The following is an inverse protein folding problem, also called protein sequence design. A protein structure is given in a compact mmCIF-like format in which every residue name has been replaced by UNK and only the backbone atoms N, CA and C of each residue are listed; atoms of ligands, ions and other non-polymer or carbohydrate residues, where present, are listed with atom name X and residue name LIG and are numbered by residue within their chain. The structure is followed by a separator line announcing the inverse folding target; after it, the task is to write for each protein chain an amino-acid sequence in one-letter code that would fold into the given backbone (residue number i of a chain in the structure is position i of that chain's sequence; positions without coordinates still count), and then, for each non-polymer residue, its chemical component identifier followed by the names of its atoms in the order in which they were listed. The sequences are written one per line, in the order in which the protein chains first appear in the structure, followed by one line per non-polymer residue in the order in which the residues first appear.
data_IF_531236110382
#
_entry.id   IF_531236110382
#
_cell.length_a   1.000
_cell.length_b   1.000
_cell.length_c   1.000
_cell.angle_alpha   90.00
_cell.angle_beta   90.00
_cell.angle_gamma   90.00
#
_symmetry.space_group_name_H-M   'P 1'
#
loop_
_entity.id
_entity.type
_entity.pdbx_description
1 polymer ?
#
# COMPACT_ATOMS: atom_id res chain seq x y z
N UNK A 1 -12.46 1.19 12.70
CA UNK A 1 -11.24 0.98 12.57
C UNK A 1 -10.56 3.01 13.01
N UNK A 2 -9.93 3.47 13.89
CA UNK A 2 -9.78 5.18 14.09
C UNK A 2 -8.62 4.77 12.69
N UNK A 3 -8.28 6.35 12.43
CA UNK A 3 -7.80 6.93 11.61
C UNK A 3 -5.64 6.69 11.99
N UNK A 4 -6.18 6.76 13.79
CA UNK A 4 -4.97 6.74 14.58
C UNK A 4 -4.65 5.07 14.05
N UNK A 5 -5.51 4.21 14.55
CA UNK A 5 -5.32 2.80 14.45
C UNK A 5 -4.53 2.65 13.10
N UNK A 6 -5.18 3.03 12.12
CA UNK A 6 -4.66 2.88 10.70
C UNK A 6 -2.99 3.27 10.28
N UNK A 7 -2.87 4.61 11.09
CA UNK A 7 -1.63 5.38 10.77
C UNK A 7 -0.33 4.14 11.44
N UNK A 8 -1.10 3.86 12.92
CA UNK A 8 0.11 3.06 13.82
C UNK A 8 -0.04 1.70 12.88
N UNK A 9 -0.96 1.28 12.41
CA UNK A 9 -0.66 -0.22 11.28
C UNK A 9 -0.13 -0.43 10.25
N UNK A 10 0.23 0.95 9.51
CA UNK A 10 1.07 1.54 8.43
C UNK A 10 2.33 1.93 8.47
N UNK A 11 2.64 2.30 9.90
CA UNK A 11 3.85 2.46 10.16
C UNK A 11 4.94 1.59 10.71
N UNK A 12 3.64 0.60 11.41
CA UNK A 12 4.29 -1.28 11.54
C UNK A 12 4.85 -1.47 10.56
N UNK A 13 4.09 -1.65 9.48
CA UNK A 13 4.53 -2.41 7.98
C UNK A 13 5.92 -2.37 7.28
N UNK A 14 6.58 -1.12 7.83
CA UNK A 14 7.73 -0.45 7.86
C UNK A 14 8.78 -1.45 8.39
N UNK A 15 8.08 -2.23 9.40
CA UNK A 15 9.37 -3.46 10.07
C UNK A 15 9.09 -4.49 9.63
N UNK A 16 8.30 -4.92 8.47
CA UNK A 16 8.41 -6.05 7.56
C UNK A 16 8.96 -6.02 6.51
N UNK A 17 9.84 -7.51 6.21
CA UNK A 17 10.24 -7.89 5.12
C UNK A 17 8.95 -7.36 3.51
N UNK A 18 8.68 -6.57 2.86
CA UNK A 18 7.52 -6.61 2.17
C UNK A 18 8.49 -6.50 0.43
N UNK A 19 7.29 -6.75 -0.47
CA UNK A 19 8.02 -6.91 -1.76
C UNK A 19 6.61 -6.47 -2.46
N UNK A 20 6.64 -5.44 -3.42
CA UNK A 20 5.66 -5.35 -4.69
C UNK A 20 5.46 -6.44 -5.75
N UNK A 21 4.04 -6.78 -5.23
CA UNK A 21 3.27 -7.86 -5.99
C UNK A 21 2.08 -7.23 -6.84
N UNK A 22 1.80 -7.17 -7.78
CA UNK A 22 0.55 -6.65 -8.36
C UNK A 22 -0.52 -8.19 -8.31
N UNK A 23 -1.54 -7.23 -7.91
CA UNK A 23 -3.06 -7.92 -7.20
C UNK A 23 -3.04 -8.56 -5.90
N UNK A 24 -2.04 -8.13 -4.67
CA UNK A 24 -1.88 -8.48 -3.86
C UNK A 24 -1.97 -7.90 -2.43
N UNK A 25 -2.32 -8.47 -1.11
CA UNK A 25 -2.99 -7.73 -0.41
C UNK A 25 -1.95 -8.05 1.18
N UNK A 26 -0.87 -8.35 1.18
CA UNK A 26 -0.28 -8.88 2.10
C UNK A 26 -0.08 -10.32 2.82
N UNK A 27 -0.05 -11.11 1.49
CA UNK A 27 0.38 -12.70 1.12
C UNK A 27 1.38 -12.93 1.63
N UNK A 28 1.94 -14.01 2.09
CA UNK A 28 3.24 -14.67 2.39
C UNK A 28 4.06 -14.87 0.59
N UNK A 29 4.95 -14.40 0.61
CA UNK A 29 5.76 -14.84 -1.08
C UNK A 29 5.85 -16.68 -0.85
N UNK A 30 4.84 -16.99 -1.46
CA UNK A 30 5.04 -18.37 -1.66
C UNK A 30 5.33 -18.81 -3.12
N UNK A 31 5.78 -20.39 -3.53
CA UNK A 31 5.63 -20.49 -5.33
C UNK A 31 4.61 -20.35 -5.65
N UNK A 32 3.43 -20.57 -4.91
CA UNK A 32 1.73 -20.97 -4.96
C UNK A 32 1.36 -19.67 -6.01
N UNK A 33 1.22 -18.44 -5.07
CA UNK A 33 1.19 -16.82 -5.05
C UNK A 33 1.58 -16.35 -5.76
N UNK A 34 2.86 -16.92 -6.42
CA UNK A 34 3.57 -16.44 -8.14
C UNK A 34 2.99 -17.01 -8.57
N UNK A 35 2.71 -17.95 -8.88
CA UNK A 35 1.91 -18.96 -10.33
C UNK A 35 1.07 -18.22 -10.21
N UNK A 36 -0.01 -18.43 -9.78
CA UNK A 36 -1.21 -17.76 -9.32
C UNK A 36 -1.40 -16.37 -10.36
N UNK A 37 -0.66 -15.25 -9.80
CA UNK A 37 -0.12 -14.34 -10.22
C UNK A 37 0.16 -14.36 -11.34
N UNK A 38 1.46 -15.12 -11.43
CA UNK A 38 1.60 -15.11 -13.24
C UNK A 38 0.51 -15.48 -13.97
N UNK A 39 -0.19 -16.55 -14.03
CA UNK A 39 -1.21 -16.55 -14.59
C UNK A 39 -2.50 -15.55 -14.78
N UNK A 40 -2.56 -14.78 -13.82
CA UNK A 40 -3.53 -13.63 -13.63
C UNK A 40 -2.74 -12.47 -14.62
N UNK A 41 -1.69 -12.15 -14.60
CA UNK A 41 -0.85 -11.07 -14.87
C UNK A 41 -0.07 -11.35 -15.55
N UNK A 42 0.16 -12.14 -16.98
CA UNK A 42 1.79 -12.43 -17.32
C UNK A 42 2.44 -11.61 -18.21
N UNK A 43 1.85 -10.92 -18.36
CA UNK A 43 2.81 -9.62 -19.20
C UNK A 43 3.36 -8.55 -17.52
N UNK A 44 2.71 -8.54 -16.73
CA UNK A 44 3.51 -8.15 -15.70
C UNK A 44 4.31 -8.97 -15.04
N UNK A 45 4.01 -10.18 -14.85
CA UNK A 45 5.04 -11.40 -14.16
C UNK A 45 5.98 -12.10 -15.04
N UNK A 46 6.76 -11.37 -15.65
CA UNK A 46 7.86 -11.63 -16.49
C UNK A 46 8.70 -12.86 -16.06
N UNK A 47 9.42 -13.57 -16.78
CA UNK A 47 10.52 -14.65 -15.98
C UNK A 47 11.62 -14.05 -15.70
N UNK A 48 12.01 -12.57 -15.44
CA UNK A 48 12.98 -12.22 -15.03
C UNK A 48 12.41 -11.71 -13.23
N UNK A 49 10.96 -11.33 -13.92
CA UNK A 49 10.36 -10.88 -12.28
C UNK A 49 10.24 -11.97 -11.56
N UNK A 50 10.09 -13.08 -11.54
CA UNK A 50 9.31 -14.44 -11.43
C UNK A 50 10.61 -14.92 -10.50
N UNK A 51 11.90 -15.10 -11.44
CA UNK A 51 13.29 -15.59 -10.97
C UNK A 51 13.76 -14.73 -9.76
N UNK A 52 13.62 -12.90 -9.64
CA UNK A 52 13.46 -12.60 -8.33
C UNK A 52 12.80 -12.92 -7.39
N UNK A 53 11.29 -13.12 -7.51
CA UNK A 53 10.52 -13.12 -6.54
C UNK A 53 10.47 -14.90 -5.70
N UNK A 54 11.12 -15.80 -6.92
CA UNK A 54 11.74 -16.84 -6.27
C UNK A 54 12.69 -16.99 -5.22
N UNK A 55 13.28 -16.10 -5.41
CA UNK A 55 14.52 -15.97 -4.24
C UNK A 55 14.06 -15.23 -3.12
N UNK A 56 12.80 -14.75 -2.79
CA UNK A 56 12.21 -14.46 -1.69
C UNK A 56 11.48 -15.37 -0.44
N UNK A 57 11.08 -16.42 -1.40
CA UNK A 57 10.27 -17.71 -0.54
C UNK A 57 11.00 -18.08 0.55
N UNK A 58 10.24 -18.30 1.55
CA UNK A 58 10.81 -19.05 2.88
C UNK A 58 11.61 -18.20 3.57
N UNK A 59 11.80 -16.45 3.26
CA UNK A 59 12.23 -15.66 3.67
C UNK A 59 11.51 -14.37 4.50
N UNK A 60 10.22 -14.60 4.84
CA UNK A 60 9.72 -13.67 5.39
C UNK A 60 8.96 -12.67 4.69
N UNK A 61 8.69 -12.88 3.69
CA UNK A 61 8.52 -11.47 2.74
C UNK A 61 6.96 -12.06 2.63
N UNK A 62 6.09 -10.26 2.67
CA UNK A 62 5.21 -9.77 2.21
C UNK A 62 4.72 -9.22 1.28
N UNK A 63 3.68 -9.72 0.32
CA UNK A 63 3.51 -9.09 -1.02
C UNK A 63 1.99 -8.12 -0.94
N UNK A 64 2.64 -6.85 -1.26
CA UNK A 64 1.86 -5.90 -1.71
C UNK A 64 1.62 -5.49 -3.00
N UNK A 65 0.34 -4.81 -3.51
CA UNK A 65 0.63 -3.35 -4.41
C UNK A 65 0.22 -2.57 -3.32
N UNK A 66 -0.10 -1.53 -4.29
CA UNK A 66 -0.10 -0.33 -3.57
C UNK A 66 -1.38 0.26 -2.69
N UNK A 67 -2.46 0.01 -3.80
CA UNK A 67 -4.08 -0.02 -2.75
C UNK A 67 -3.96 -0.86 -1.80
N UNK A 68 -3.45 -2.48 -2.65
CA UNK A 68 -3.51 -3.82 -1.54
C UNK A 68 -3.12 -3.26 -0.04
N UNK A 69 -2.12 -2.40 0.03
CA UNK A 69 -1.31 -2.09 1.20
C UNK A 69 -2.64 -1.35 1.79
N UNK A 70 -2.95 -0.59 1.66
CA UNK A 70 -4.47 0.11 2.40
C UNK A 70 -5.52 -1.11 2.72
N UNK A 71 -6.18 -1.60 1.77
CA UNK A 71 -7.42 -2.61 1.58
C UNK A 71 -7.03 -3.78 2.72
N UNK A 72 -5.70 -4.42 2.44
CA UNK A 72 -5.05 -5.20 3.76
C UNK A 72 -4.91 -4.41 4.82
N UNK A 73 -4.58 -3.56 5.41
CA UNK A 73 -4.98 -3.14 6.54
C UNK A 73 -6.36 -2.93 7.01
N UNK A 74 -7.02 -2.26 6.49
CA UNK A 74 -8.67 -2.21 6.44
C UNK A 74 -9.12 -3.24 6.91
N UNK A 75 -8.63 -4.48 5.95
CA UNK A 75 -9.14 -5.77 5.76
C UNK A 75 -8.52 -6.58 6.81
N UNK A 76 -7.91 -6.28 8.04
CA UNK A 76 -7.35 -7.05 9.07
C UNK A 76 -6.14 -7.43 8.92
N UNK A 77 -5.21 -7.26 8.36
CA UNK A 77 -3.87 -7.49 7.88
C UNK A 77 -2.95 -7.31 9.43
N UNK A 78 -2.76 -8.70 9.74
CA UNK A 78 -1.81 -8.42 11.07
C UNK A 78 -0.11 -9.09 11.18
N UNK A 79 0.30 -9.56 9.61
CA UNK A 79 1.09 -9.83 9.37
C UNK A 79 1.77 -11.04 9.62
N UNK A 80 0.93 -11.95 10.11
CA UNK A 80 1.08 -13.95 10.74
C UNK A 80 1.31 -14.39 9.09
N UNK A 81 2.61 -14.96 9.31
CA UNK A 81 3.17 -16.05 8.11
C UNK A 81 2.44 -16.69 7.72
N UNK A 82 1.73 -17.27 8.63
CA UNK A 82 1.39 -18.65 8.68
C UNK A 82 0.01 -18.75 8.47
N UNK A 83 -0.56 -17.65 7.98
CA UNK A 83 -1.97 -17.33 7.47
C UNK A 83 -1.97 -16.97 5.89
N UNK A 84 -3.06 -17.03 5.23
CA UNK A 84 -3.60 -16.49 4.08
C UNK A 84 -3.97 -14.82 4.24
N UNK A 85 -3.31 -14.18 3.45
CA UNK A 85 -2.74 -12.72 3.33
C UNK A 85 -2.32 -12.49 4.61
N UNK A 86 -1.28 -12.72 5.46
CA UNK A 86 -0.95 -12.06 6.73
C UNK A 86 -1.69 -11.45 7.82
N UNK A 87 -2.98 -12.51 7.36
CA UNK A 87 -4.04 -12.18 8.59
C UNK A 87 -5.31 -11.42 8.07
N UNK A 88 -5.05 -10.74 7.13
CA UNK A 88 -6.47 -9.79 5.83
C UNK A 88 -7.55 -10.48 5.53
N UNK A 89 -8.35 -10.52 5.83
CA UNK A 89 -9.82 -11.49 5.41
C UNK A 89 -10.44 -10.38 3.59
N UNK A 90 -10.58 -11.13 2.94
CA UNK A 90 -10.99 -10.19 1.89
C UNK A 90 -12.48 -9.78 1.95
N UNK A 91 -12.67 -8.27 1.79
CA UNK A 91 -13.80 -7.72 1.73
C UNK A 91 -14.66 -7.27 2.87
N UNK A 92 -13.50 -7.70 4.16
CA UNK A 92 -13.73 -7.25 5.31
C UNK A 92 -14.13 -5.78 5.99
N UNK A 93 -14.74 -5.75 6.84
CA UNK A 93 -14.74 -4.09 8.13
C UNK A 93 -15.69 -3.59 7.00
N UNK A 94 -16.28 -4.04 5.84
CA UNK A 94 -17.28 -3.25 5.23
C UNK A 94 -16.80 -2.29 3.97
N UNK A 95 -15.17 -3.09 3.54
CA UNK A 95 -14.65 -2.04 2.79
C UNK A 95 -14.14 -2.95 1.59
N UNK A 96 -14.93 -2.41 0.40
CA UNK A 96 -14.87 -2.60 -1.09
C UNK A 96 -13.70 -3.18 -1.61
N UNK A 97 -13.95 -3.99 -2.60
CA UNK A 97 -11.68 -4.45 -3.40
C UNK A 97 -12.20 -3.70 -3.98
N UNK A 98 -10.89 -2.06 -4.49
CA UNK A 98 -11.35 -1.54 -4.96
C UNK A 98 -9.94 -1.48 -5.52
N UNK A 99 -9.81 -0.95 -7.04
CA UNK A 99 -8.42 -0.24 -7.81
C UNK A 99 -7.90 0.97 -7.26
N UNK A 100 -6.51 1.65 -7.46
CA UNK A 100 -6.25 2.59 -7.22
C UNK A 100 -7.06 3.62 -7.50
N UNK A 101 -7.58 4.08 -9.18
CA UNK A 101 -8.47 4.98 -9.07
C UNK A 101 -9.96 5.40 -8.78
N UNK A 102 -10.28 3.94 -8.66
CA UNK A 102 -12.03 3.70 -7.82
C UNK A 102 -11.71 4.07 -5.82
N UNK A 103 -10.63 3.58 -5.29
CA UNK A 103 -10.37 4.20 -4.17
C UNK A 103 -10.34 5.65 -4.05
N UNK A 104 -9.38 6.24 -4.84
CA UNK A 104 -9.36 7.89 -4.51
C UNK A 104 -10.55 8.68 -5.02
N UNK A 105 -11.78 7.77 -5.97
CA UNK A 105 -12.78 8.48 -6.58
C UNK A 105 -13.52 8.35 -5.05
N UNK A 106 -13.77 7.97 -4.29
CA UNK A 106 -14.44 7.68 -3.01
C UNK A 106 -13.72 8.41 -1.83
N UNK A 107 -12.97 9.10 -2.28
CA UNK A 107 -12.10 9.95 -0.78
C UNK A 107 -12.46 11.44 -0.78
N UNK A 108 -13.47 11.66 -2.03
CA UNK A 108 -13.57 13.04 -1.99
C UNK A 108 -12.31 13.70 -2.32
N UNK A 109 -11.48 13.39 -3.30
CA UNK A 109 -10.53 14.42 -3.82
C UNK A 109 -10.41 15.30 -4.09
N UNK A 110 -8.85 16.32 -3.50
CA UNK A 110 -8.84 17.58 -3.88
C UNK A 110 -7.27 17.37 -4.25
N UNK A 111 -7.13 18.37 -5.47
CA UNK A 111 -6.14 18.79 -5.81
C UNK A 111 -5.22 20.20 -5.22
N UNK A 112 -5.64 20.80 -3.55
CA UNK A 112 -5.33 21.71 -3.29
C UNK A 112 -4.84 20.80 -1.77
N UNK A 113 -3.21 20.50 -1.97
CA UNK A 113 -2.36 19.77 -0.99
C UNK A 113 -2.04 20.73 0.29
N UNK A 114 -2.27 22.19 0.09
CA UNK A 114 -2.26 23.03 1.42
C UNK A 114 -3.07 22.86 2.43
N UNK A 115 -3.67 21.98 2.46
CA UNK A 115 -4.72 21.30 3.84
C UNK A 115 -4.67 19.79 4.03
N UNK A 116 -3.61 18.89 3.25
CA UNK A 116 -3.65 17.55 3.60
C UNK A 116 -3.06 17.25 5.04
N UNK A 117 -4.27 16.14 5.57
CA UNK A 117 -4.03 15.57 6.84
C UNK A 117 -3.42 14.17 6.77
N UNK A 118 -2.57 13.96 7.98
CA UNK A 118 -2.77 12.39 7.92
C UNK A 118 -3.31 11.62 7.91
N UNK A 119 -3.28 10.34 7.14
CA UNK A 119 -4.37 9.49 6.79
C UNK A 119 -5.04 9.54 5.59
N UNK A 120 -4.83 10.62 4.78
CA UNK A 120 -5.50 10.88 3.19
C UNK A 120 -4.68 10.18 2.79
N UNK A 121 -5.31 9.55 1.34
CA UNK A 121 -5.30 9.30 0.45
C UNK A 121 -4.30 9.75 -0.48
N UNK A 122 -2.90 9.51 -1.28
CA UNK A 122 -2.68 10.35 -2.13
C UNK A 122 -2.16 9.40 -3.26
N UNK A 123 -2.52 9.95 -4.17
CA UNK A 123 -2.97 9.48 -5.81
C UNK A 123 -2.22 10.19 -7.10
N UNK A 124 -2.05 9.28 -7.47
CA UNK A 124 -1.20 10.08 -9.70
C UNK A 124 -2.62 8.09 -10.25
N UNK A 125 -2.40 8.67 -11.65
CA UNK A 125 -2.70 7.43 -11.97
C UNK A 125 -2.53 5.85 -12.28
N UNK A 126 -3.53 5.33 -11.38
CA UNK A 126 -2.92 4.09 -11.37
C UNK A 126 -2.12 3.65 -9.86
N UNK A 127 -1.91 4.44 -8.90
CA UNK A 127 -1.20 4.27 -8.05
C UNK A 127 -1.59 5.24 -6.95
N UNK A 128 -1.30 4.68 -5.50
CA UNK A 128 -1.96 5.45 -3.77
C UNK A 128 -0.83 5.52 -3.47
N UNK A 129 -0.33 6.40 -2.27
CA UNK A 129 0.04 5.83 -1.08
C UNK A 129 -1.00 6.45 -0.17
N UNK A 130 -0.58 6.96 1.01
CA UNK A 130 -1.03 7.16 2.31
C UNK A 130 -0.16 8.05 2.91
N UNK A 131 -0.59 9.96 3.15
CA UNK A 131 0.23 10.99 3.57
C UNK A 131 0.51 10.62 5.15
N UNK A 132 1.30 10.79 5.68
CA UNK A 132 1.24 10.73 7.29
C UNK A 132 1.80 11.61 8.19
N UNK A 133 1.62 12.90 7.36
CA UNK A 133 2.28 13.87 7.99
C UNK A 133 3.71 14.41 7.54
N UNK A 134 4.26 15.83 7.93
CA UNK A 134 5.79 16.12 7.29
C UNK A 134 5.94 15.86 6.51
N UNK A 135 5.35 15.87 5.61
CA UNK A 135 5.50 16.28 3.85
C UNK A 135 5.82 14.83 3.71
N UNK A 136 5.56 13.70 4.28
CA UNK A 136 5.90 11.98 4.21
C UNK A 136 4.64 11.02 3.83
N UNK A 137 4.72 9.84 3.20
CA UNK A 137 3.73 9.58 2.49
C UNK A 137 4.32 7.83 2.49
N UNK A 138 3.48 6.90 2.86
CA UNK A 138 4.21 5.60 3.00
C UNK A 138 3.28 5.06 1.95
N UNK A 139 4.09 4.11 0.80
CA UNK A 139 3.94 3.41 -0.73
C UNK A 139 4.36 1.85 -0.22
N UNK A 140 3.83 1.16 -1.47
CA UNK A 140 3.65 0.23 -1.92
C UNK A 140 4.43 0.11 -3.24
N UNK A 141 5.76 0.40 -3.48
CA UNK A 141 5.52 0.56 -5.02
C UNK A 141 7.20 -0.35 -5.86
N UNK A 142 7.00 -0.53 -7.15
CA UNK A 142 8.22 -1.02 -8.14
C UNK A 142 9.35 -0.28 -7.95
N UNK A 143 9.26 1.04 -7.99
CA UNK A 143 10.10 1.97 -9.04
C UNK A 143 11.31 2.54 -7.72
N UNK A 144 11.40 1.52 -6.44
CA UNK A 144 12.65 1.73 -5.85
C UNK A 144 12.77 0.58 -5.25
N UNK A 145 12.73 0.35 -3.63
CA UNK A 145 13.35 -0.47 -2.96
C UNK A 145 12.19 -1.88 -3.07
N UNK A 146 11.34 -1.51 -4.24
CA UNK A 146 10.21 -2.73 -4.48
C UNK A 146 9.30 -3.08 -3.55
N UNK A 147 8.78 -2.71 -2.58
CA UNK A 147 7.90 -2.82 -1.89
C UNK A 147 7.30 -2.19 -0.91
N UNK A 148 7.22 -1.99 0.20
CA UNK A 148 6.25 -0.58 1.10
C UNK A 148 7.33 -0.05 1.47
N UNK A 149 7.84 1.41 1.40
CA UNK A 149 8.58 2.21 1.86
C UNK A 149 7.88 3.96 2.19
N UNK A 150 8.60 4.26 3.35
CA UNK A 150 8.68 5.62 2.93
C UNK A 150 9.17 6.68 2.36
N UNK A 151 8.31 7.58 1.52
CA UNK A 151 8.90 8.66 0.63
C UNK A 151 8.53 9.89 0.75
N UNK A 152 8.99 10.76 0.23
CA UNK A 152 8.49 12.12 0.11
C UNK A 152 7.10 12.62 -0.93
N UNK A 153 6.37 13.26 0.02
CA UNK A 153 5.27 14.27 -0.42
C UNK A 153 6.23 15.58 -1.43
N UNK A 154 5.97 15.59 -2.70
CA UNK A 154 6.82 16.67 -3.19
C UNK A 154 5.58 17.92 -2.80
N UNK A 155 4.40 17.91 -2.73
CA UNK A 155 2.81 18.67 -2.70
C UNK A 155 3.45 19.86 -1.85
N UNK A 156 4.27 19.04 -0.62
CA UNK A 156 4.37 19.48 0.96
C UNK A 156 5.69 20.23 1.06
N UNK A 157 5.49 20.90 1.84
CA UNK A 157 6.98 21.87 2.02
C UNK A 157 7.67 21.13 3.05
N UNK A 158 9.03 20.53 3.33
CA UNK A 158 9.53 19.73 4.02
C UNK A 158 11.11 20.06 4.56
N UNK A 159 11.12 20.28 5.57
CA UNK A 159 13.10 20.76 6.24
C UNK A 159 13.60 19.37 5.28
N UNK A 160 13.67 18.33 5.50
CA UNK A 160 14.71 17.16 4.71
C UNK A 160 14.06 16.14 4.04
N UNK A 161 14.44 16.29 3.16
CA UNK A 161 13.79 15.12 1.35
C UNK A 161 14.36 14.56 1.72
N UNK A 162 13.78 12.87 1.38
CA UNK A 162 13.73 11.50 1.06
C UNK A 162 14.38 11.54 -0.54
N UNK A 163 15.81 10.63 -0.48
CA UNK A 163 15.61 10.58 -2.25
C UNK A 163 14.33 10.15 -3.31
N UNK A 164 13.59 9.14 -2.52
CA UNK A 164 12.47 8.58 -2.73
C UNK A 164 11.78 9.12 -2.81
N UNK A 165 11.17 10.34 -3.77
CA UNK A 165 9.83 10.97 -3.51
C UNK A 165 9.56 11.14 -4.89
N UNK A 166 7.97 11.65 -4.88
CA UNK A 166 7.04 12.28 -6.04
C UNK A 166 6.19 13.06 -5.80
N UNK A 167 5.38 13.56 -7.61
CA UNK A 167 4.69 14.48 -6.91
C UNK A 167 2.98 13.63 -7.35
N UNK A 168 2.23 14.16 -6.15
CA UNK A 168 0.69 13.30 -6.53
C UNK A 168 -0.29 14.32 -7.02
N UNK A 169 -1.18 13.78 -7.30
CA UNK A 169 -2.00 15.14 -8.07
C UNK A 169 -3.28 14.92 -7.27
N UNK A 170 -3.82 14.25 -6.41
CA UNK A 170 -5.12 14.11 -5.83
C UNK A 170 -4.37 13.60 -4.23
N UNK A 171 -5.46 13.99 -3.42
CA UNK A 171 -5.55 13.58 -2.05
C UNK A 171 -7.08 13.51 -1.41
N UNK A 172 -6.93 12.56 -0.42
CA UNK A 172 -8.33 12.44 -0.12
C UNK A 172 -8.59 11.95 0.94
N UNK A 173 -9.66 12.35 2.00
CA UNK A 173 -10.34 11.29 3.19
C UNK A 173 -10.65 9.88 2.69
N UNK A 174 -9.73 9.09 3.04
CA UNK A 174 -10.51 7.41 3.25
C UNK A 174 -11.60 7.60 4.17
N UNK A 175 -12.90 7.41 3.76
CA UNK A 175 -13.96 6.67 3.81
C UNK A 175 -14.37 5.74 4.90
N UNK A 176 -13.32 4.87 5.01
CA UNK A 176 -13.39 3.59 5.68
C UNK A 176 -13.01 3.64 7.38
N UNK A 177 -12.19 5.17 7.55
CA UNK A 177 -12.12 4.99 8.95
C UNK A 177 -13.20 6.24 9.50
N UNK A 178 -13.25 5.64 11.23
CA UNK A 178 -14.06 6.69 11.53
C UNK A 178 -13.75 7.75 12.21
N UNK A 179 -13.91 8.99 12.25
CA UNK A 179 -13.95 9.60 12.88
C UNK A 179 -13.57 9.75 14.06
N UNK A 180 -12.64 10.39 15.16
CA UNK A 180 -12.35 10.60 16.34
C UNK A 180 -13.97 10.98 16.98
N UNK A 181 -14.63 10.86 17.66
CA UNK A 181 -15.66 11.80 18.31
C UNK A 181 -15.30 12.53 19.30
#
# INVERSE_FOLDING_TARGET
MTREEFLQKLLATLNYKTVYMWGTFGSPVTRKLIDEKTKQYPSWYTKTRREFLYKLIDRDYFAFDCVGLIKGILWGWNGDPTKAHGGAKYKANGVPDLSADQLIARCKPSTDFSRITPGEIVWISGHVGTYIGDGLVIESTSAWKNGVMLTSCLNVEQEHRLVEARLWVKHGRLPYLEDQK
#
